data_IF_971670771582
#
_entry.id   IF_971670771582
#
_cell.length_a   1.000
_cell.length_b   1.000
_cell.length_c   1.000
_cell.angle_alpha   90.00
_cell.angle_beta   90.00
_cell.angle_gamma   90.00
#
_symmetry.space_group_name_H-M   'P 1'
#
loop_
_entity.id
_entity.type
_entity.pdbx_description
1 polymer ?
#
# COMPACT_ATOMS: atom_id res chain seq x y z
N UNK A 1 19.55 -1.77 19.00
CA UNK A 1 20.04 0.12 18.03
C UNK A 1 19.86 1.03 18.89
N UNK A 2 19.01 1.35 19.90
CA UNK A 2 18.78 2.27 20.61
C UNK A 2 20.41 3.00 21.05
N UNK A 3 21.14 1.61 22.10
CA UNK A 3 22.10 2.42 22.92
C UNK A 3 22.95 2.63 21.66
N UNK A 4 23.04 2.74 20.40
CA UNK A 4 24.72 3.17 19.62
C UNK A 4 23.69 4.47 18.96
N UNK A 5 22.44 4.94 19.16
CA UNK A 5 21.93 6.31 18.28
C UNK A 5 21.83 7.37 19.99
N UNK A 6 21.56 6.59 21.42
CA UNK A 6 20.96 7.86 22.20
C UNK A 6 21.72 9.00 22.57
N UNK A 7 23.34 8.84 21.48
CA UNK A 7 23.87 10.38 21.73
C UNK A 7 24.25 10.91 20.18
N UNK A 8 23.45 10.21 19.20
CA UNK A 8 23.98 10.48 18.14
C UNK A 8 23.36 11.43 17.64
N UNK A 9 23.44 12.26 16.37
CA UNK A 9 22.49 12.83 15.51
C UNK A 9 22.10 12.03 14.22
N UNK A 10 21.53 11.36 13.89
CA UNK A 10 21.23 10.51 12.86
C UNK A 10 19.87 10.82 11.70
N UNK A 11 20.07 10.81 10.47
CA UNK A 11 18.74 11.04 9.40
C UNK A 11 17.84 9.35 9.71
N UNK A 12 16.63 9.78 9.24
CA UNK A 12 16.05 8.79 8.75
C UNK A 12 14.99 8.76 7.87
N UNK A 13 15.81 7.41 7.20
CA UNK A 13 15.15 7.61 6.11
C UNK A 13 14.64 6.37 5.70
N UNK A 14 12.93 6.97 5.26
CA UNK A 14 11.79 6.08 4.99
C UNK A 14 10.98 6.41 3.92
N UNK A 15 9.87 5.75 3.16
CA UNK A 15 8.84 6.22 2.48
C UNK A 15 8.47 7.16 3.20
N UNK A 16 8.08 8.47 2.52
CA UNK A 16 7.28 9.18 3.21
C UNK A 16 5.80 9.21 4.12
N UNK A 17 5.19 8.13 3.58
CA UNK A 17 4.10 7.68 4.39
C UNK A 17 4.24 6.98 5.66
N UNK A 18 5.72 6.19 5.88
CA UNK A 18 5.79 5.24 6.87
C UNK A 18 6.75 6.33 7.70
N UNK A 19 7.64 7.38 7.06
CA UNK A 19 8.10 8.37 7.92
C UNK A 19 7.64 8.90 9.48
N UNK A 20 6.63 9.06 9.36
CA UNK A 20 5.73 9.74 10.62
C UNK A 20 5.77 9.01 11.71
N UNK A 21 5.11 7.36 11.23
CA UNK A 21 4.96 6.60 12.32
C UNK A 21 6.66 5.89 12.73
N UNK A 22 7.65 6.15 11.81
CA UNK A 22 8.78 5.37 12.39
C UNK A 22 9.51 6.76 13.32
N UNK A 23 9.47 7.73 13.05
CA UNK A 23 9.79 8.63 14.05
C UNK A 23 9.00 8.72 15.33
N UNK A 24 8.05 8.45 15.54
CA UNK A 24 7.67 8.35 16.84
C UNK A 24 8.01 6.99 17.76
N UNK A 25 8.25 5.74 16.58
CA UNK A 25 9.05 4.48 17.44
C UNK A 25 9.97 5.24 17.93
N UNK A 26 10.59 6.12 17.47
CA UNK A 26 12.50 6.20 17.65
C UNK A 26 12.56 7.07 18.74
N UNK A 27 11.34 8.09 18.78
CA UNK A 27 10.92 9.18 19.96
C UNK A 27 10.60 8.13 21.05
N UNK A 28 10.08 7.46 20.60
CA UNK A 28 9.61 6.34 22.04
C UNK A 28 10.65 5.48 22.49
N UNK A 29 11.63 5.53 22.25
CA UNK A 29 12.66 4.72 22.64
C UNK A 29 13.75 5.99 23.25
N UNK A 30 13.26 6.90 23.27
CA UNK A 30 14.40 7.89 23.94
C UNK A 30 15.15 8.73 23.17
N UNK A 31 15.46 8.30 21.95
CA UNK A 31 16.29 8.93 20.68
C UNK A 31 15.71 9.78 20.04
N UNK A 32 16.14 10.61 19.12
CA UNK A 32 15.98 11.85 18.53
C UNK A 32 16.16 11.92 17.14
N UNK A 33 15.56 11.54 16.11
CA UNK A 33 15.91 11.44 14.59
C UNK A 33 15.80 12.72 14.06
N UNK A 34 16.20 12.99 13.05
CA UNK A 34 16.32 13.94 12.55
C UNK A 34 15.21 13.30 10.92
N UNK A 35 14.09 14.20 10.20
CA UNK A 35 13.49 13.46 9.23
C UNK A 35 14.27 13.31 7.83
N UNK A 36 14.64 12.52 7.20
CA UNK A 36 15.15 12.89 5.87
C UNK A 36 14.22 13.02 4.62
N UNK A 37 14.64 13.70 3.72
CA UNK A 37 14.37 14.09 2.99
C UNK A 37 13.03 12.70 2.01
N UNK A 38 12.55 12.32 2.05
CA UNK A 38 11.48 11.27 1.88
C UNK A 38 10.58 11.34 0.55
N UNK A 39 10.42 10.42 -0.64
CA UNK A 39 10.27 10.47 -1.55
C UNK A 39 8.78 9.77 -1.49
N UNK A 40 7.62 10.24 -1.87
CA UNK A 40 6.13 9.73 -1.62
C UNK A 40 5.87 9.04 -2.75
N UNK A 41 5.77 7.73 -2.18
CA UNK A 41 5.79 6.55 -3.42
C UNK A 41 4.63 6.10 -3.85
N UNK A 42 3.03 6.97 -2.71
CA UNK A 42 1.80 6.80 -2.96
C UNK A 42 1.82 7.27 -4.04
N UNK A 43 0.83 6.48 -4.87
CA UNK A 43 0.64 6.70 -6.26
C UNK A 43 -0.63 8.03 -5.77
N UNK A 44 -0.44 9.55 -6.53
CA UNK A 44 -1.32 10.35 -6.40
C UNK A 44 -2.81 9.97 -6.38
N UNK A 45 -2.79 8.70 -7.16
CA UNK A 45 -4.54 8.47 -7.12
C UNK A 45 -4.84 6.87 -5.93
N UNK A 46 -4.69 7.24 -4.60
CA UNK A 46 -5.35 6.47 -3.72
C UNK A 46 -6.59 6.92 -4.43
N UNK A 47 -7.17 7.05 -5.34
CA UNK A 47 -8.61 6.40 -5.77
C UNK A 47 -9.53 5.73 -4.97
N UNK A 48 -10.74 5.97 -4.72
CA UNK A 48 -11.39 5.70 -3.64
C UNK A 48 -11.75 4.30 -4.80
N UNK A 49 -11.51 3.99 -5.75
CA UNK A 49 -11.54 3.11 -6.73
C UNK A 49 -10.63 1.90 -6.81
N UNK A 50 -11.61 0.66 -6.77
CA UNK A 50 -11.88 -0.68 -6.58
C UNK A 50 -11.06 -0.86 -7.90
N UNK A 51 -9.66 -1.16 -7.39
CA UNK A 51 -8.94 -1.42 -8.35
C UNK A 51 -9.29 -2.82 -9.61
N UNK A 52 -9.51 -2.71 -11.19
CA UNK A 52 -8.99 -4.24 -11.67
C UNK A 52 -9.07 -5.54 -11.49
N UNK A 53 -10.11 -5.90 -10.48
CA UNK A 53 -10.52 -6.94 -11.03
C UNK A 53 -11.17 -7.64 -11.48
N UNK A 54 -12.10 -6.39 -12.03
CA UNK A 54 -13.21 -6.12 -12.89
C UNK A 54 -13.01 -7.14 -14.21
N UNK A 55 -12.00 -6.83 -14.45
CA UNK A 55 -11.57 -7.88 -16.19
C UNK A 55 -12.00 -9.09 -16.14
N UNK A 56 -11.27 -9.76 -15.04
CA UNK A 56 -11.08 -11.11 -14.63
C UNK A 56 -12.46 -11.67 -14.09
N UNK A 57 -13.65 -10.87 -13.50
CA UNK A 57 -14.92 -10.90 -12.84
C UNK A 57 -15.95 -10.62 -14.17
N UNK A 58 -15.60 -9.73 -15.38
CA UNK A 58 -16.38 -9.73 -16.72
C UNK A 58 -16.17 -11.03 -17.68
N UNK A 59 -14.71 -11.33 -17.43
CA UNK A 59 -14.47 -12.13 -18.39
C UNK A 59 -15.05 -14.02 -18.15
N UNK A 60 -15.65 -14.05 -16.75
CA UNK A 60 -16.01 -15.35 -15.89
C UNK A 60 -17.79 -14.89 -16.00
N UNK A 61 -18.34 -13.74 -15.68
CA UNK A 61 -19.71 -12.92 -16.51
C UNK A 61 -20.18 -13.46 -17.73
N UNK A 62 -19.31 -13.28 -18.82
CA UNK A 62 -19.54 -13.43 -20.17
C UNK A 62 -19.69 -15.02 -20.10
N UNK A 63 -18.45 -16.05 -20.20
CA UNK A 63 -18.54 -17.24 -19.55
C UNK A 63 -19.73 -18.27 -18.95
N UNK A 64 -20.30 -17.31 -17.97
CA UNK A 64 -21.30 -18.08 -17.00
C UNK A 64 -22.41 -17.71 -18.41
N UNK A 65 -22.67 -16.56 -18.47
CA UNK A 65 -23.97 -16.03 -19.55
C UNK A 65 -23.86 -17.03 -21.11
N UNK A 66 -23.12 -17.00 -21.66
CA UNK A 66 -22.86 -17.94 -22.82
C UNK A 66 -23.38 -19.49 -22.21
N UNK A 67 -22.86 -20.21 -21.06
CA UNK A 67 -22.91 -21.12 -20.81
C UNK A 67 -24.57 -21.31 -20.38
N UNK A 68 -24.99 -20.18 -19.63
CA UNK A 68 -26.42 -20.56 -19.47
C UNK A 68 -27.22 -20.28 -20.42
N UNK A 69 -26.80 -19.55 -21.95
CA UNK A 69 -27.70 -19.66 -22.93
C UNK A 69 -27.86 -20.87 -23.87
N UNK A 70 -26.64 -21.08 -23.87
CA UNK A 70 -26.36 -23.23 -24.52
C UNK A 70 -27.18 -23.83 -23.64
N UNK A 71 -27.28 -24.04 -22.30
CA UNK A 71 -28.17 -24.87 -21.94
C UNK A 71 -29.30 -24.59 -22.29
N UNK A 72 -29.87 -23.54 -22.44
CA UNK A 72 -31.63 -23.18 -22.87
C UNK A 72 -31.54 -22.89 -24.11
N UNK A 73 -30.95 -23.27 -24.92
CA UNK A 73 -30.71 -23.71 -26.50
C UNK A 73 -31.05 -25.45 -26.82
N UNK A 74 -30.04 -26.03 -25.70
CA UNK A 74 -30.44 -27.46 -25.95
C UNK A 74 -31.23 -28.43 -25.55
N UNK A 75 -32.21 -27.46 -24.19
CA UNK A 75 -33.57 -27.87 -23.67
C UNK A 75 -34.50 -27.56 -24.77
#
# INVERSE_FOLDING_TARGET
MAPLLADQRFALVSEASHLLRAMRFFEAEGVHPVAAPAMWLSRADSDWRVEAGAELESERAFHEGLGQLWQRARE
#
